data_IF_479888600665
#
_entry.id   IF_479888600665
#
_cell.length_a   1.000
_cell.length_b   1.000
_cell.length_c   1.000
_cell.angle_alpha   90.00
_cell.angle_beta   90.00
_cell.angle_gamma   90.00
#
_symmetry.space_group_name_H-M   'P 1'
#
loop_
_entity.id
_entity.type
_entity.pdbx_description
1 polymer ?
#
# COMPACT_ATOMS: atom_id res chain seq x y z
N UNK A 1 21.23 23.83 5.60
CA UNK A 1 20.44 23.57 6.34
C UNK A 1 18.82 23.37 6.46
N UNK A 2 18.42 23.39 5.12
CA UNK A 2 16.88 23.48 4.22
C UNK A 2 16.62 21.88 4.45
N UNK A 3 17.37 20.98 3.57
CA UNK A 3 17.85 19.65 3.21
C UNK A 3 18.20 18.78 4.26
N UNK A 4 18.54 19.57 5.37
CA UNK A 4 18.51 18.12 6.69
C UNK A 4 16.96 18.34 7.29
N UNK A 5 16.38 19.64 7.55
CA UNK A 5 14.99 19.60 7.60
C UNK A 5 13.82 18.94 7.15
N UNK A 6 14.04 18.89 5.78
CA UNK A 6 13.23 17.84 5.08
C UNK A 6 13.65 16.66 4.89
N UNK A 7 14.50 16.35 5.18
CA UNK A 7 14.79 14.81 5.03
C UNK A 7 14.45 14.35 6.76
N UNK A 8 14.46 14.83 7.66
CA UNK A 8 14.02 14.74 8.93
C UNK A 8 12.12 14.51 9.03
N UNK A 9 12.11 15.83 8.50
CA UNK A 9 10.31 15.51 8.53
C UNK A 9 9.94 14.29 7.86
N UNK A 10 10.67 14.16 5.99
CA UNK A 10 10.17 13.19 5.41
C UNK A 10 10.05 12.11 6.17
N UNK A 11 11.28 11.67 7.00
CA UNK A 11 11.58 10.58 7.70
C UNK A 11 10.34 10.36 9.07
N UNK A 12 9.59 11.50 9.46
CA UNK A 12 9.20 11.32 10.99
C UNK A 12 8.00 11.14 10.21
N UNK A 13 7.68 11.53 9.21
CA UNK A 13 6.25 11.39 8.48
C UNK A 13 6.25 9.81 8.03
N UNK A 14 7.24 9.77 7.23
CA UNK A 14 7.40 7.72 6.80
C UNK A 14 6.77 6.87 8.12
N UNK A 15 8.11 7.26 9.48
CA UNK A 15 7.41 6.53 10.56
C UNK A 15 6.24 6.76 10.77
N UNK A 16 5.33 7.92 11.23
CA UNK A 16 4.29 8.05 11.70
C UNK A 16 3.51 7.31 10.68
N UNK A 17 3.30 7.60 9.45
CA UNK A 17 2.34 6.72 8.63
C UNK A 17 2.51 5.23 8.85
N UNK A 18 3.40 4.84 8.92
CA UNK A 18 3.82 3.55 8.99
C UNK A 18 3.49 2.54 10.15
N UNK A 19 3.62 3.64 11.56
CA UNK A 19 2.54 3.15 12.98
C UNK A 19 1.70 3.44 12.34
N UNK A 20 0.87 4.75 12.03
CA UNK A 20 -0.55 4.50 11.87
C UNK A 20 -1.11 3.76 11.08
N UNK A 21 -0.69 3.35 10.14
CA UNK A 21 -1.28 2.19 9.16
C UNK A 21 -1.08 0.94 9.96
N UNK A 22 0.42 0.59 10.59
CA UNK A 22 0.30 -0.66 11.04
C UNK A 22 -1.18 -1.03 12.15
N UNK A 23 -1.24 0.26 12.87
CA UNK A 23 -2.20 0.21 13.72
C UNK A 23 -3.70 -0.38 13.11
N UNK A 24 -3.88 0.63 12.41
CA UNK A 24 -5.05 0.30 11.19
C UNK A 24 -5.35 -1.15 10.53
N UNK A 25 -3.72 -1.97 9.61
CA UNK A 25 -4.46 -3.05 9.58
C UNK A 25 -4.73 -4.18 11.02
N UNK A 26 -4.03 -3.84 12.11
CA UNK A 26 -4.48 -4.55 13.17
C UNK A 26 -5.73 -4.71 13.62
N UNK A 27 -6.49 -2.84 13.62
CA UNK A 27 -8.08 -3.11 13.54
C UNK A 27 -8.90 -3.75 12.57
N UNK A 28 -8.35 -3.47 11.24
CA UNK A 28 -9.43 -4.58 10.40
C UNK A 28 -8.84 -5.74 9.86
N UNK A 29 -7.90 -6.15 10.46
CA UNK A 29 -7.71 -7.60 11.04
C UNK A 29 -8.58 -8.21 12.22
N UNK A 30 -9.20 -7.43 13.07
CA UNK A 30 -9.65 -8.20 14.09
C UNK A 30 -11.09 -7.87 13.63
N UNK A 31 -11.35 -7.37 11.71
CA UNK A 31 -13.07 -7.19 11.71
C UNK A 31 -13.01 -8.13 10.34
N UNK A 32 -11.98 -8.43 10.56
CA UNK A 32 -12.21 -9.97 9.63
C UNK A 32 -11.67 -9.52 7.93
N UNK A 33 -11.35 -8.36 8.16
CA UNK A 33 -10.86 -7.91 6.16
C UNK A 33 -10.05 -8.63 5.88
N UNK A 34 -9.70 -8.85 4.82
CA UNK A 34 -8.72 -9.68 4.13
C UNK A 34 -7.51 -8.62 3.85
N UNK A 35 -6.40 -9.53 4.77
CA UNK A 35 -5.32 -8.96 4.12
C UNK A 35 -4.67 -7.88 3.22
N UNK A 36 -4.75 -8.70 1.83
CA UNK A 36 -4.85 -7.35 0.59
C UNK A 36 -5.48 -5.92 1.05
N UNK A 37 -6.97 -5.95 1.55
CA UNK A 37 -7.55 -4.91 1.77
C UNK A 37 -6.71 -4.07 2.65
N UNK A 38 -6.39 -4.37 3.49
CA UNK A 38 -5.71 -4.18 5.03
C UNK A 38 -4.38 -3.01 4.72
N UNK A 39 -3.37 -3.60 3.89
CA UNK A 39 -2.18 -3.13 3.09
C UNK A 39 -2.67 -1.74 1.79
N UNK A 40 -3.76 -1.73 1.18
CA UNK A 40 -3.75 -1.12 0.38
C UNK A 40 -3.62 0.23 0.67
N UNK A 41 -4.15 0.77 1.67
CA UNK A 41 -4.24 2.30 2.38
C UNK A 41 -2.51 2.87 2.61
N UNK A 42 -2.28 2.13 2.81
CA UNK A 42 -0.76 1.91 3.51
C UNK A 42 0.22 2.44 2.40
N UNK A 43 0.26 1.84 0.89
CA UNK A 43 0.67 1.87 -0.06
C UNK A 43 0.09 3.41 -0.74
N UNK A 44 -1.45 3.17 -1.28
CA UNK A 44 -1.59 4.39 -1.20
C UNK A 44 -1.17 5.88 -0.98
N UNK A 45 -1.16 6.04 0.91
CA UNK A 45 -0.63 7.01 1.54
C UNK A 45 1.23 7.02 0.81
N UNK A 46 1.74 5.92 1.04
CA UNK A 46 3.12 6.09 0.80
C UNK A 46 3.28 6.71 -0.91
N UNK A 47 2.46 6.35 -1.93
CA UNK A 47 2.46 6.85 -3.26
C UNK A 47 2.24 8.13 -2.97
N UNK A 48 1.07 8.82 -2.66
CA UNK A 48 0.93 10.15 -2.62
C UNK A 48 2.09 10.80 -1.59
N UNK A 49 2.30 10.86 -0.81
CA UNK A 49 3.51 11.54 0.17
C UNK A 49 4.91 11.37 -1.10
N UNK A 50 5.63 10.38 -1.48
CA UNK A 50 6.75 10.45 -2.32
C UNK A 50 5.77 10.99 -3.55
N UNK A 51 4.87 11.21 -4.27
CA UNK A 51 4.47 11.91 -5.45
C UNK A 51 4.70 13.69 -4.85
N UNK A 52 4.27 13.73 -3.69
CA UNK A 52 4.10 15.36 -3.47
C UNK A 52 5.52 16.15 -2.97
N UNK A 53 6.55 15.09 -2.48
CA UNK A 53 7.79 15.62 -2.50
C UNK A 53 8.33 15.14 -3.27
N UNK A 54 7.75 14.14 -4.64
CA UNK A 54 8.37 14.36 -5.93
C UNK A 54 8.55 15.88 -6.59
N UNK A 55 7.04 16.10 -6.56
CA UNK A 55 6.72 17.38 -7.43
C UNK A 55 7.23 19.09 -6.31
N UNK A 56 6.98 19.13 -5.58
CA UNK A 56 7.76 20.32 -4.64
C UNK A 56 8.95 20.41 -5.06
N UNK A 57 10.08 19.52 -4.70
CA UNK A 57 11.46 19.20 -4.45
C UNK A 57 11.97 19.46 -5.60
N UNK A 58 13.39 20.35 -5.44
CA UNK A 58 14.66 20.63 -6.75
C UNK A 58 15.17 19.56 -5.55
N UNK A 59 15.47 18.17 -5.92
CA UNK A 59 16.46 17.38 -5.11
C UNK A 59 17.70 17.49 -6.05
N UNK A 60 18.60 16.57 -5.10
CA UNK A 60 19.84 16.40 -5.72
C UNK A 60 19.68 14.81 -6.36
N UNK A 61 20.38 14.53 -7.74
CA UNK A 61 20.00 13.76 -8.37
C UNK A 61 19.97 12.02 -8.23
N UNK A 62 20.99 11.99 -6.81
CA UNK A 62 20.71 10.56 -6.20
C UNK A 62 19.36 10.46 -5.29
N UNK A 63 18.86 11.48 -4.95
CA UNK A 63 17.72 11.88 -4.22
C UNK A 63 16.57 11.67 -4.77
N UNK A 64 16.21 11.95 -6.11
CA UNK A 64 15.60 12.10 -6.74
C UNK A 64 15.48 10.30 -7.61
N UNK A 65 16.28 9.58 -8.11
CA UNK A 65 16.85 8.15 -8.24
C UNK A 65 16.24 7.00 -6.67
N UNK A 66 16.52 7.70 -5.63
CA UNK A 66 15.64 6.99 -4.68
C UNK A 66 14.20 7.11 -4.54
N UNK A 67 13.84 8.59 -4.83
CA UNK A 67 12.60 8.86 -4.95
C UNK A 67 11.63 8.18 -5.97
N UNK A 68 12.26 7.73 -7.44
CA UNK A 68 11.50 7.08 -8.45
C UNK A 68 12.02 5.89 -7.85
N UNK A 69 12.34 4.75 -7.44
CA UNK A 69 12.55 3.98 -7.03
C UNK A 69 10.93 3.16 -5.93
N UNK A 70 11.32 4.11 -5.10
CA UNK A 70 9.96 4.12 -3.87
C UNK A 70 8.98 4.93 -4.63
N UNK A 71 8.47 5.46 -5.57
CA UNK A 71 7.37 5.53 -6.23
C UNK A 71 6.57 4.47 -7.17
N UNK A 72 8.01 4.01 -7.69
CA UNK A 72 7.68 2.33 -8.27
C UNK A 72 7.34 0.93 -7.48
N UNK A 73 8.27 1.03 -6.39
CA UNK A 73 7.77 0.16 -5.13
C UNK A 73 6.36 0.18 -5.06
N UNK A 74 5.92 1.23 -4.66
CA UNK A 74 4.88 1.59 -4.08
C UNK A 74 3.69 1.78 -4.56
N UNK A 75 3.68 1.84 -6.53
CA UNK A 75 2.64 1.87 -7.33
C UNK A 75 2.66 -0.09 -7.80
N UNK A 76 3.28 -0.65 -8.08
CA UNK A 76 3.82 -2.31 -8.15
C UNK A 76 3.06 -2.68 -6.93
N UNK A 77 3.33 -2.77 -5.82
CA UNK A 77 3.08 -2.91 -4.37
C UNK A 77 1.11 -2.82 -4.28
N UNK A 78 0.47 -1.63 -4.66
CA UNK A 78 -0.41 -1.44 -5.02
C UNK A 78 -1.71 -2.60 -5.95
N UNK A 79 -0.71 -2.44 -7.18
CA UNK A 79 -1.10 -3.26 -8.48
C UNK A 79 -1.16 -5.19 -7.52
N UNK A 80 0.21 -5.27 -7.09
CA UNK A 80 0.11 -6.87 -7.00
C UNK A 80 -0.96 -7.13 -5.35
N UNK A 81 -1.39 -5.59 -4.29
CA UNK A 81 -1.98 -6.31 -3.76
C UNK A 81 -3.74 -6.02 -4.75
N UNK A 82 -4.20 -5.43 -5.06
CA UNK A 82 -5.28 -5.53 -6.10
C UNK A 82 -5.61 -6.85 -6.71
N UNK A 83 -4.36 -7.24 -7.43
CA UNK A 83 -4.54 -8.50 -7.54
C UNK A 83 -4.17 -9.86 -6.75
N UNK A 84 -4.20 -9.58 -6.07
CA UNK A 84 -4.48 -10.89 -4.97
C UNK A 84 -5.74 -10.57 -4.22
N UNK A 85 -6.09 -9.65 -4.35
CA UNK A 85 -7.78 -9.28 -4.13
C UNK A 85 -8.20 -10.09 -5.17
N UNK A 86 -8.45 -9.55 -6.55
CA UNK A 86 -9.19 -10.44 -6.96
C UNK A 86 -8.76 -11.80 -6.98
N UNK A 87 -8.05 -12.56 -7.27
CA UNK A 87 -7.22 -13.88 -6.83
C UNK A 87 -8.87 -14.71 -6.15
N UNK A 88 -8.35 -13.84 -5.07
CA UNK A 88 -9.38 -14.26 -3.48
C UNK A 88 -10.85 -13.97 -3.90
N UNK A 89 -11.32 -13.11 -4.74
CA UNK A 89 -12.89 -12.75 -5.05
C UNK A 89 -13.11 -14.47 -5.95
N UNK A 90 -12.03 -14.72 -7.15
CA UNK A 90 -12.26 -15.66 -7.83
C UNK A 90 -12.34 -16.55 -7.40
N UNK A 91 -11.59 -16.95 -6.93
CA UNK A 91 -11.55 -18.53 -5.96
C UNK A 91 -12.94 -18.23 -4.86
N UNK A 92 -13.19 -17.31 -4.28
CA UNK A 92 -14.21 -17.86 -3.19
C UNK A 92 -15.90 -17.85 -4.33
N UNK A 93 -15.76 -17.46 -5.36
CA UNK A 93 -16.89 -17.39 -6.44
C UNK A 93 -16.92 -18.99 -7.02
N UNK A 94 -15.93 -19.12 -7.05
CA UNK A 94 -15.96 -20.21 -8.28
C UNK A 94 -16.18 -21.90 -7.22
N UNK A 95 -15.71 -21.36 -5.51
CA UNK A 95 -15.82 -22.29 -4.51
C UNK A 95 -17.46 -22.19 -4.32
N UNK A 96 -18.21 -21.13 -4.28
CA UNK A 96 -19.32 -21.20 -3.90
C UNK A 96 -20.13 -22.06 -5.05
N UNK A 97 -19.76 -21.64 -6.24
CA UNK A 97 -20.52 -22.82 -7.70
C UNK A 97 -20.38 -24.11 -7.14
N UNK A 98 -18.88 -24.58 -6.94
CA UNK A 98 -19.18 -25.66 -6.96
C UNK A 98 -20.04 -26.38 -6.00
N UNK A 99 -19.97 -26.17 -4.83
CA UNK A 99 -21.35 -26.12 -3.16
C UNK A 99 -21.80 -26.16 -3.85
N UNK A 100 -22.85 -25.46 -4.88
CA UNK A 100 -23.84 -25.21 -4.96
C UNK A 100 -24.65 -26.18 -6.08
N UNK A 101 -23.41 -26.39 -7.75
CA UNK A 101 -23.29 -27.26 -8.05
C UNK A 101 -23.66 -29.04 -7.54
N UNK A 102 -22.92 -29.02 -6.40
CA UNK A 102 -22.92 -30.70 -6.24
C UNK A 102 -23.93 -30.93 -4.85
N UNK A 103 -24.16 -30.07 -4.78
CA UNK A 103 -25.41 -29.66 -3.51
C UNK A 103 -27.02 -30.28 -4.48
N UNK A 104 -27.00 -30.12 -5.89
CA UNK A 104 -28.15 -30.08 -7.06
C UNK A 104 -28.27 -31.53 -7.16
N UNK A 105 -27.21 -31.79 -6.93
CA UNK A 105 -27.30 -33.47 -7.39
C UNK A 105 -27.84 -34.32 -5.73
#
# INVERSE_FOLDING_TARGET
MMMVGVIIGGFLFYVTAEAASSKLAQLLGKKGIPYELQHVPMFLVLFLTTGVIYKQSMLAPMAEMVLKFLLLYSAVGVVFLLFLALVRQLHYQSYIFLLNWLKRE
#
